data_IF_110484952766
#
_entry.id   IF_110484952766
#
_cell.length_a   1.000
_cell.length_b   1.000
_cell.length_c   1.000
_cell.angle_alpha   90.00
_cell.angle_beta   90.00
_cell.angle_gamma   90.00
#
_symmetry.space_group_name_H-M   'P 1'
#
loop_
_entity.id
_entity.type
_entity.pdbx_description
1 polymer ?
#
# COMPACT_ATOMS: atom_id res chain seq x y z
N UNK A 1 -21.97 -7.06 1.16
CA UNK A 1 -20.77 -8.26 0.86
C UNK A 1 -19.77 -7.64 -0.65
N UNK A 2 -20.84 -7.09 -1.30
CA UNK A 2 -20.07 -6.90 -2.48
C UNK A 2 -19.39 -5.46 -2.03
N UNK A 3 -18.75 -5.33 -0.87
CA UNK A 3 -17.20 -4.53 -0.39
C UNK A 3 -16.79 -4.78 -0.86
N UNK A 4 -16.44 -6.54 -0.31
CA UNK A 4 -15.12 -7.66 -0.21
C UNK A 4 -14.42 -7.25 -2.06
N UNK A 5 -13.26 -7.25 -1.83
CA UNK A 5 -12.01 -7.32 -3.49
C UNK A 5 -12.63 -9.02 -4.19
N UNK A 6 -13.44 -9.97 -3.48
CA UNK A 6 -13.79 -10.88 -4.08
C UNK A 6 -14.40 -11.06 -4.85
N UNK A 7 -15.63 -9.91 -3.97
CA UNK A 7 -17.24 -10.11 -4.16
C UNK A 7 -17.24 -8.89 -5.45
N UNK A 8 -16.25 -7.70 -5.52
CA UNK A 8 -16.38 -6.91 -6.48
C UNK A 8 -15.55 -7.84 -8.13
N UNK A 9 -15.03 -8.17 -7.89
CA UNK A 9 -14.43 -9.59 -9.19
C UNK A 9 -15.38 -10.56 -9.70
N UNK A 10 -15.90 -11.16 -8.56
CA UNK A 10 -17.34 -11.49 -9.34
C UNK A 10 -18.27 -10.92 -9.90
N UNK A 11 -18.62 -9.59 -9.42
CA UNK A 11 -19.86 -9.01 -9.74
C UNK A 11 -19.38 -8.48 -11.06
N UNK A 12 -18.03 -8.29 -11.32
CA UNK A 12 -17.98 -7.60 -12.53
C UNK A 12 -18.13 -8.93 -13.19
N UNK A 13 -17.60 -9.82 -13.76
CA UNK A 13 -17.79 -11.01 -14.18
C UNK A 13 -19.20 -11.24 -14.58
N UNK A 14 -20.16 -11.35 -13.22
CA UNK A 14 -21.59 -11.66 -13.67
C UNK A 14 -22.33 -10.83 -14.73
N UNK A 15 -21.80 -9.32 -14.71
CA UNK A 15 -22.59 -7.94 -15.30
C UNK A 15 -22.16 -7.75 -16.38
N UNK A 16 -21.10 -8.82 -16.79
CA UNK A 16 -20.67 -9.14 -18.00
C UNK A 16 -21.07 -10.18 -18.55
N UNK A 17 -21.68 -11.20 -17.52
CA UNK A 17 -22.46 -12.63 -18.45
C UNK A 17 -23.80 -11.72 -18.69
N UNK A 18 -24.14 -11.13 -17.44
CA UNK A 18 -26.19 -11.15 -17.96
C UNK A 18 -25.84 -9.82 -19.08
N UNK A 19 -24.72 -8.90 -19.48
CA UNK A 19 -25.22 -8.36 -21.00
C UNK A 19 -25.16 -8.84 -22.04
N UNK A 20 -23.84 -10.20 -21.54
CA UNK A 20 -23.87 -10.99 -23.40
C UNK A 20 -25.31 -11.92 -23.44
N UNK A 21 -26.12 -12.14 -22.73
CA UNK A 21 -27.58 -12.94 -22.33
C UNK A 21 -28.21 -12.30 -22.59
N UNK A 22 -28.33 -11.04 -22.37
CA UNK A 22 -29.22 -9.74 -22.37
C UNK A 22 -29.48 -9.56 -24.21
N UNK A 23 -28.26 -9.51 -24.51
CA UNK A 23 -28.22 -9.04 -26.13
C UNK A 23 -28.13 -9.88 -27.02
N UNK A 24 -28.10 -11.32 -26.09
CA UNK A 24 -28.52 -12.62 -27.25
C UNK A 24 -27.37 -12.89 -28.35
N UNK A 25 -26.38 -12.05 -27.96
CA UNK A 25 -25.08 -12.43 -29.23
C UNK A 25 -24.25 -13.73 -28.33
N UNK A 26 -24.22 -14.53 -28.92
CA UNK A 26 -22.98 -15.91 -28.15
C UNK A 26 -22.51 -15.95 -29.27
N UNK A 27 -21.44 -14.90 -29.59
CA UNK A 27 -19.39 -15.20 -29.93
C UNK A 27 -19.17 -15.75 -28.48
N UNK A 28 -18.80 -16.93 -28.25
CA UNK A 28 -18.51 -17.67 -27.27
C UNK A 28 -17.24 -17.36 -26.82
N UNK A 29 -16.33 -17.01 -27.44
CA UNK A 29 -15.50 -16.77 -27.64
C UNK A 29 -14.77 -15.10 -27.53
N UNK A 30 -15.57 -14.32 -27.81
CA UNK A 30 -15.98 -12.84 -27.41
C UNK A 30 -16.35 -12.96 -26.31
N UNK A 31 -17.56 -13.33 -25.88
CA UNK A 31 -17.65 -13.46 -24.45
C UNK A 31 -16.78 -13.85 -23.35
N UNK A 32 -15.86 -14.80 -23.69
CA UNK A 32 -15.03 -15.08 -22.94
C UNK A 32 -13.67 -14.35 -22.84
N UNK A 33 -13.13 -13.55 -23.59
CA UNK A 33 -12.31 -12.57 -23.39
C UNK A 33 -12.76 -10.99 -22.94
N UNK A 34 -14.48 -10.67 -23.09
CA UNK A 34 -15.17 -9.57 -22.17
C UNK A 34 -14.88 -9.92 -20.57
N UNK A 35 -15.36 -11.11 -20.71
CA UNK A 35 -15.65 -11.74 -18.94
C UNK A 35 -14.10 -11.39 -18.57
N UNK A 36 -13.25 -12.56 -19.01
CA UNK A 36 -11.77 -12.05 -18.57
C UNK A 36 -11.65 -10.66 -18.26
N UNK A 37 -11.82 -10.54 -19.30
CA UNK A 37 -10.85 -8.49 -19.23
C UNK A 37 -11.45 -8.03 -18.51
N UNK A 38 -13.47 -7.60 -17.85
CA UNK A 38 -13.56 -7.20 -16.74
C UNK A 38 -13.16 -7.97 -15.28
N UNK A 39 -12.96 -8.87 -15.38
CA UNK A 39 -12.36 -9.45 -14.15
C UNK A 39 -10.90 -9.08 -13.72
N UNK A 40 -9.72 -9.48 -15.00
CA UNK A 40 -8.75 -8.81 -14.76
C UNK A 40 -8.49 -7.28 -14.38
N UNK A 41 -8.99 -6.56 -15.25
CA UNK A 41 -9.41 -5.11 -15.12
C UNK A 41 -9.93 -4.57 -13.28
N UNK A 42 -10.85 -5.95 -12.75
CA UNK A 42 -11.19 -5.40 -11.63
C UNK A 42 -10.16 -5.81 -10.19
N UNK A 43 -9.45 -6.76 -10.50
CA UNK A 43 -7.99 -7.44 -9.55
C UNK A 43 -7.11 -6.60 -9.65
N UNK A 44 -6.72 -6.12 -10.97
CA UNK A 44 -5.69 -4.88 -10.95
C UNK A 44 -6.22 -3.51 -9.84
N UNK A 45 -7.48 -3.18 -10.52
CA UNK A 45 -8.01 -2.22 -9.30
C UNK A 45 -8.00 -2.37 -7.97
N UNK A 46 -8.27 -3.50 -7.52
CA UNK A 46 -8.53 -3.94 -6.16
C UNK A 46 -7.31 -4.16 -5.72
N UNK A 47 -5.99 -4.75 -6.32
CA UNK A 47 -4.73 -4.56 -6.09
C UNK A 47 -3.81 -3.25 -5.88
N UNK A 48 -4.30 -2.67 -6.61
CA UNK A 48 -3.48 -1.07 -7.09
C UNK A 48 -4.38 0.08 -5.79
N UNK A 49 -5.22 -0.31 -5.56
CA UNK A 49 -6.10 0.34 -4.14
C UNK A 49 -5.86 -0.37 -2.60
N UNK A 50 -5.38 -1.31 -2.56
CA UNK A 50 -4.67 -1.91 -1.13
C UNK A 50 -3.44 -1.76 -1.06
N UNK A 51 -2.70 -1.42 -2.51
CA UNK A 51 -1.38 -0.88 -2.54
C UNK A 51 -0.75 0.56 -2.19
N UNK A 52 -1.87 1.42 -2.47
CA UNK A 52 -1.63 2.49 -2.05
C UNK A 52 -2.18 3.11 -0.66
N UNK A 53 -2.54 2.35 0.21
CA UNK A 53 -2.61 2.36 1.55
C UNK A 53 -1.62 2.01 2.05
N UNK A 54 -0.52 0.99 1.09
CA UNK A 54 0.48 0.79 1.56
C UNK A 54 1.62 2.02 1.86
N UNK A 55 1.53 2.63 0.70
CA UNK A 55 2.60 3.86 0.53
C UNK A 55 2.67 4.87 1.70
N UNK A 56 1.58 4.73 2.28
CA UNK A 56 1.64 5.93 3.86
C UNK A 56 2.81 5.25 4.42
N UNK A 57 2.74 3.24 4.90
CA UNK A 57 3.76 3.10 5.77
C UNK A 57 5.08 3.05 5.14
N UNK A 58 5.40 2.69 3.62
CA UNK A 58 6.53 3.31 2.86
C UNK A 58 7.07 4.31 3.15
N UNK A 59 6.24 5.52 3.03
CA UNK A 59 6.59 6.82 3.43
C UNK A 59 7.00 7.29 4.86
N UNK A 60 6.17 6.64 5.44
CA UNK A 60 6.40 6.69 6.82
C UNK A 60 7.87 5.95 7.58
N UNK A 61 8.10 5.02 7.25
CA UNK A 61 9.34 3.97 7.28
C UNK A 61 10.36 4.88 6.67
N UNK A 62 10.65 5.42 5.37
CA UNK A 62 11.74 6.08 4.70
C UNK A 62 12.00 7.24 5.23
N UNK A 63 10.96 8.27 5.55
CA UNK A 63 11.41 9.48 5.69
C UNK A 63 11.57 9.68 7.29
N UNK A 64 10.77 9.29 8.23
CA UNK A 64 11.24 9.38 9.38
C UNK A 64 12.57 9.25 10.17
N UNK A 65 13.29 8.41 9.60
CA UNK A 65 14.69 8.35 10.37
C UNK A 65 14.93 9.98 9.89
N UNK A 66 15.48 10.66 8.26
CA UNK A 66 15.74 11.43 8.14
C UNK A 66 14.94 12.76 8.61
N UNK A 67 13.47 12.38 8.99
CA UNK A 67 13.14 13.70 9.73
C UNK A 67 14.03 13.62 11.24
N UNK A 68 14.35 12.48 11.93
CA UNK A 68 14.61 12.86 12.79
C UNK A 68 16.26 13.30 13.06
N UNK A 69 16.81 12.35 11.98
CA UNK A 69 18.10 13.16 11.77
C UNK A 69 18.59 14.93 11.41
N UNK A 70 17.42 15.39 10.26
CA UNK A 70 17.00 17.02 10.70
C UNK A 70 16.91 17.42 11.74
N UNK A 71 16.42 16.75 12.52
CA UNK A 71 16.47 16.95 14.31
C UNK A 71 17.61 17.17 15.25
N UNK A 72 18.17 16.33 14.87
CA UNK A 72 19.40 16.12 15.08
C UNK A 72 20.27 17.43 14.86
N UNK A 73 20.73 17.37 13.63
CA UNK A 73 21.49 18.20 12.75
C UNK A 73 21.16 19.79 13.56
N UNK A 74 20.00 19.97 13.33
CA UNK A 74 19.45 21.45 13.93
C UNK A 74 19.51 21.56 15.27
N UNK A 75 19.75 20.33 16.30
CA UNK A 75 20.03 21.00 17.54
C UNK A 75 21.21 21.14 17.87
N UNK A 76 21.97 20.31 17.39
CA UNK A 76 23.33 20.58 17.19
C UNK A 76 23.94 22.20 16.67
N UNK A 77 23.59 22.37 15.75
CA UNK A 77 23.76 23.64 15.33
C UNK A 77 23.26 24.50 16.78
N UNK A 78 21.93 24.93 16.63
CA UNK A 78 21.84 25.75 17.72
C UNK A 78 22.42 25.29 18.69
N UNK A 79 22.83 24.24 19.33
CA UNK A 79 24.14 24.15 20.28
C UNK A 79 25.32 25.37 20.21
N UNK A 80 25.88 24.83 18.93
CA UNK A 80 27.05 25.23 18.45
C UNK A 80 26.49 27.39 18.81
N UNK A 81 25.53 27.41 18.13
CA UNK A 81 25.13 28.81 18.19
C UNK A 81 25.29 29.76 19.68
N UNK A 82 24.81 28.89 20.44
CA UNK A 82 25.04 29.09 21.85
C UNK A 82 26.18 29.41 22.07
N UNK A 83 27.09 28.41 22.09
CA UNK A 83 28.42 28.50 22.42
C UNK A 83 28.92 29.91 21.80
N UNK A 84 28.49 30.48 20.57
CA UNK A 84 29.30 31.40 20.08
C UNK A 84 28.65 32.58 20.84
N UNK A 85 27.24 32.53 20.76
CA UNK A 85 26.68 33.41 21.84
C UNK A 85 27.53 33.65 22.98
N UNK A 86 27.31 32.90 23.53
CA UNK A 86 27.30 33.21 25.24
C UNK A 86 29.25 33.13 25.42
N UNK A 87 29.76 32.52 24.36
CA UNK A 87 31.48 32.80 24.95
C UNK A 87 31.71 31.66 25.70
N UNK A 88 30.82 30.56 25.66
CA UNK A 88 31.54 29.80 26.88
C UNK A 88 30.87 28.26 26.37
N UNK A 89 32.41 27.67 26.49
CA UNK A 89 31.79 25.94 25.84
C UNK A 89 31.47 24.95 27.32
N UNK A 90 30.89 25.44 28.35
CA UNK A 90 30.72 24.77 28.91
C UNK A 90 29.82 23.37 28.73
N UNK A 91 30.01 22.06 29.06
CA UNK A 91 28.90 21.48 28.67
C UNK A 91 27.93 21.38 29.20
N UNK A 92 27.64 21.87 30.46
CA UNK A 92 26.45 22.01 30.77
C UNK A 92 25.58 23.39 30.08
N UNK A 93 26.05 24.23 29.21
CA UNK A 93 25.66 25.23 28.41
C UNK A 93 24.57 24.16 26.95
N UNK A 94 25.61 23.46 26.78
CA UNK A 94 25.31 22.84 25.11
C UNK A 94 24.04 21.22 25.64
N UNK A 95 24.70 20.68 26.85
CA UNK A 95 23.88 19.03 26.53
C UNK A 95 22.84 19.61 26.80
N UNK A 96 21.79 19.91 27.41
CA UNK A 96 20.07 20.03 26.99
C UNK A 96 20.11 20.17 25.44
N UNK A 97 20.46 21.15 24.85
CA UNK A 97 20.26 21.04 23.36
C UNK A 97 20.54 19.99 22.37
N UNK A 98 22.25 19.24 22.45
CA UNK A 98 22.27 17.90 22.28
C UNK A 98 21.45 16.83 23.13
N UNK A 99 21.07 16.91 23.95
CA UNK A 99 20.33 15.89 24.25
C UNK A 99 18.61 15.79 23.72
N UNK A 100 17.87 16.96 23.37
CA UNK A 100 17.38 17.42 22.51
C UNK A 100 16.95 16.54 21.32
N UNK A 101 18.51 16.95 20.73
CA UNK A 101 18.80 16.35 19.19
C UNK A 101 18.88 15.08 19.20
N UNK A 102 19.28 14.48 20.23
CA UNK A 102 19.31 12.86 20.03
C UNK A 102 18.39 12.44 19.88
N UNK A 103 17.43 13.01 21.05
CA UNK A 103 15.63 12.67 21.30
C UNK A 103 15.12 12.87 19.89
N UNK A 104 15.54 14.17 19.05
CA UNK A 104 14.37 13.87 17.99
C UNK A 104 15.11 12.64 17.38
N UNK A 105 16.14 12.39 17.45
CA UNK A 105 16.47 11.15 16.13
C UNK A 105 15.85 9.96 16.65
N UNK A 106 16.06 9.54 18.04
CA UNK A 106 15.33 8.70 18.63
C UNK A 106 13.52 8.83 18.04
N UNK A 107 13.31 9.69 18.51
CA UNK A 107 11.39 9.75 17.95
C UNK A 107 11.23 9.09 16.37
N UNK A 108 12.15 9.79 15.77
CA UNK A 108 12.25 9.59 14.43
C UNK A 108 12.15 8.05 13.92
N UNK A 109 13.53 7.52 14.52
CA UNK A 109 13.52 5.74 14.68
C UNK A 109 12.54 4.99 15.26
N UNK A 110 11.67 5.36 15.61
CA UNK A 110 10.86 4.79 16.78
C UNK A 110 9.68 4.72 16.43
N UNK A 111 9.50 5.66 15.06
CA UNK A 111 8.05 5.85 13.98
C UNK A 111 8.20 4.90 12.99
N UNK A 112 9.96 5.31 12.70
CA UNK A 112 10.28 4.10 11.26
C UNK A 112 10.34 2.96 11.48
N UNK A 113 11.09 2.60 12.77
CA UNK A 113 10.71 0.79 12.76
C UNK A 113 9.46 -0.05 12.61
N UNK A 114 8.33 0.39 13.57
CA UNK A 114 7.32 -0.40 13.26
C UNK A 114 6.39 -0.45 12.04
N UNK A 115 6.75 1.11 11.23
CA UNK A 115 6.17 1.53 10.09
C UNK A 115 7.14 0.55 8.75
N UNK A 116 8.32 0.25 8.99
CA UNK A 116 8.96 -0.71 7.91
C UNK A 116 8.75 -2.31 8.29
N UNK A 117 8.39 -2.47 9.62
CA UNK A 117 8.15 -3.55 9.96
C UNK A 117 6.49 -3.79 9.14
N UNK A 118 5.73 -3.11 9.88
CA UNK A 118 4.23 -3.36 8.74
C UNK A 118 4.01 -2.86 7.87
N UNK A 119 4.25 -2.06 7.06
CA UNK A 119 4.77 -2.29 5.48
C UNK A 119 5.13 -3.74 4.54
N UNK A 120 6.71 -4.19 5.14
CA UNK A 120 6.90 -5.57 4.76
C UNK A 120 5.48 -6.63 5.05
N UNK A 121 5.18 -6.61 6.17
CA UNK A 121 4.44 -7.25 6.67
C UNK A 121 2.89 -7.30 5.75
N UNK A 122 2.65 -6.36 5.37
CA UNK A 122 1.14 -5.72 4.65
C UNK A 122 1.18 -6.43 3.31
N UNK A 123 2.50 -5.56 2.87
CA UNK A 123 3.12 -5.68 1.59
C UNK A 123 2.98 -7.55 1.33
N UNK A 124 3.55 -8.37 1.64
CA UNK A 124 3.33 -9.58 1.46
C UNK A 124 1.77 -10.14 1.62
N UNK A 125 1.45 -9.76 2.30
CA UNK A 125 -0.34 -10.08 2.74
C UNK A 125 -1.37 -9.79 1.32
N UNK A 126 -0.87 -8.07 0.97
CA UNK A 126 -1.36 -7.69 -0.42
C UNK A 126 -1.14 -8.47 -1.29
N UNK A 127 0.25 -8.64 -2.06
CA UNK A 127 0.48 -9.83 -2.86
C UNK A 127 0.33 -10.99 -2.87
N UNK A 128 0.09 -12.01 -1.50
CA UNK A 128 -0.95 -12.92 -1.06
C UNK A 128 -2.27 -13.33 -1.67
N UNK A 129 -2.76 -12.19 -1.30
CA UNK A 129 -3.79 -11.58 -1.38
C UNK A 129 -4.66 -11.41 -3.39
N UNK A 130 -3.80 -10.64 -3.74
CA UNK A 130 -3.66 -10.36 -4.91
C UNK A 130 -3.40 -11.50 -6.06
N UNK A 131 -3.06 -12.73 -5.75
CA UNK A 131 -2.93 -14.26 -6.49
C UNK A 131 -3.77 -14.68 -5.81
N UNK A 132 -4.55 -14.65 -4.74
CA UNK A 132 -5.79 -15.56 -4.49
C UNK A 132 -6.88 -14.81 -5.50
N UNK A 133 -6.91 -13.40 -5.74
CA UNK A 133 -7.89 -13.17 -6.42
C UNK A 133 -7.85 -13.21 -7.79
N UNK A 134 -6.06 -13.42 -8.60
CA UNK A 134 -5.84 -13.74 -9.98
C UNK A 134 -6.96 -15.29 -10.06
N UNK A 135 -6.36 -16.08 -8.76
CA UNK A 135 -6.73 -17.67 -8.85
C UNK A 135 -8.27 -17.80 -8.96
N UNK A 136 -8.93 -17.03 -7.90
CA UNK A 136 -10.49 -17.30 -8.46
C UNK A 136 -10.90 -16.11 -9.47
N UNK A 137 -10.70 -15.33 -10.29
CA UNK A 137 -10.91 -14.65 -11.67
C UNK A 137 -11.17 -16.03 -12.27
N UNK A 138 -9.86 -16.65 -12.34
CA UNK A 138 -9.48 -17.35 -13.60
C UNK A 138 -10.81 -19.01 -13.29
N UNK A 139 -10.60 -19.44 -12.12
CA UNK A 139 -11.46 -20.15 -11.50
C UNK A 139 -13.60 -19.91 -12.06
N UNK A 140 -13.60 -18.71 -11.26
CA UNK A 140 -15.27 -18.09 -11.99
C UNK A 140 -15.19 -18.17 -13.50
N UNK A 141 -14.15 -16.94 -14.25
CA UNK A 141 -13.99 -17.44 -15.51
C UNK A 141 -14.30 -18.53 -16.55
N UNK A 142 -14.21 -19.58 -15.64
CA UNK A 142 -13.88 -21.19 -16.20
C UNK A 142 -15.50 -21.65 -16.32
N UNK A 143 -15.79 -21.32 -15.01
CA UNK A 143 -17.07 -21.79 -14.37
C UNK A 143 -18.38 -21.00 -15.56
N UNK A 144 -18.01 -19.79 -15.77
CA UNK A 144 -19.23 -18.98 -16.33
C UNK A 144 -18.81 -19.82 -18.08
N UNK A 145 -17.64 -19.64 -18.46
CA UNK A 145 -17.33 -20.25 -19.67
C UNK A 145 -17.97 -21.63 -20.01
N UNK A 146 -18.06 -22.36 -19.23
CA UNK A 146 -18.79 -23.56 -19.05
C UNK A 146 -20.11 -23.58 -19.32
N UNK A 147 -20.78 -22.40 -18.03
CA UNK A 147 -22.52 -22.53 -18.47
C UNK A 147 -22.35 -21.86 -20.09
N UNK A 148 -21.92 -20.90 -20.53
CA UNK A 148 -21.80 -20.71 -22.10
C UNK A 148 -21.89 -21.52 -22.97
N UNK A 149 -20.96 -22.42 -22.93
CA UNK A 149 -20.97 -23.17 -23.82
C UNK A 149 -21.68 -24.44 -23.81
N UNK A 150 -22.63 -24.95 -22.58
CA UNK A 150 -23.39 -25.98 -21.71
C UNK A 150 -24.94 -25.26 -22.98
N UNK A 151 -25.41 -23.95 -23.63
CA UNK A 151 -26.23 -23.57 -24.38
C UNK A 151 -26.18 -23.58 -25.74
#
# INVERSE_FOLDING_TARGET
>A
RGDMPLGKVAGAGLTEYKRNAALKRFDGEGARQRIAAAMDSKVGEEAERLSDRLNFLATVGSVSPFVGLFGTVWGIMNSFFQIGQQQNSSLAVVAPGISEALFATAIGLFAAIPAVIAYNRFSHRVNAYEARMQRFAEQFHAALCRQLESR
#
